data_IF_931458481794
#
_entry.id   IF_931458481794
#
_cell.length_a   1.000
_cell.length_b   1.000
_cell.length_c   1.000
_cell.angle_alpha   90.00
_cell.angle_beta   90.00
_cell.angle_gamma   90.00
#
_symmetry.space_group_name_H-M   'P 1'
#
loop_
_entity.id
_entity.type
_entity.pdbx_description
1 polymer ?
#
# COMPACT_ATOMS: atom_id res chain seq x y z
N UNK A 1 -24.62 -22.00 -17.88
CA UNK A 1 -24.87 -20.57 -17.89
C UNK A 1 -24.19 -19.84 -17.06
N UNK A 2 -22.66 -19.81 -17.24
CA UNK A 2 -21.91 -19.25 -15.96
C UNK A 2 -22.49 -17.39 -15.97
N UNK A 3 -22.70 -17.22 -14.82
CA UNK A 3 -22.90 -15.47 -14.74
C UNK A 3 -21.44 -15.31 -14.36
N UNK A 4 -20.73 -14.67 -15.51
CA UNK A 4 -19.69 -13.97 -14.74
C UNK A 4 -20.00 -12.79 -13.53
N UNK A 5 -20.37 -12.58 -12.35
CA UNK A 5 -20.31 -11.83 -11.65
C UNK A 5 -18.69 -11.06 -12.03
N UNK A 6 -18.79 -9.84 -12.26
CA UNK A 6 -17.93 -8.89 -12.62
C UNK A 6 -17.30 -8.51 -10.81
N UNK A 7 -16.05 -8.37 -10.75
CA UNK A 7 -15.51 -9.03 -8.99
C UNK A 7 -15.95 -7.25 -8.23
N UNK A 8 -16.55 -6.95 -7.50
CA UNK A 8 -16.48 -5.54 -6.72
C UNK A 8 -15.37 -4.62 -7.16
N UNK A 9 -15.10 -3.74 -7.17
CA UNK A 9 -14.16 -3.05 -7.15
C UNK A 9 -14.18 -1.78 -6.14
N UNK A 10 -13.10 -1.75 -5.41
CA UNK A 10 -12.74 -1.24 -4.15
C UNK A 10 -11.62 0.08 -4.26
N UNK A 11 -11.92 0.87 -4.32
CA UNK A 11 -10.96 2.08 -3.90
C UNK A 11 -10.75 2.41 -2.46
N UNK A 12 -9.28 2.18 -2.04
CA UNK A 12 -8.97 2.76 -0.57
C UNK A 12 -8.31 4.13 -0.81
N UNK A 13 -8.40 5.08 -0.22
CA UNK A 13 -8.19 6.49 -0.05
C UNK A 13 -7.23 6.79 1.16
N UNK A 14 -6.09 6.74 1.55
CA UNK A 14 -5.63 7.02 2.77
C UNK A 14 -3.91 7.01 2.96
N UNK A 15 -3.39 6.36 4.03
CA UNK A 15 -1.82 6.32 4.41
C UNK A 15 -1.69 5.87 5.87
N UNK A 16 -0.46 5.30 5.51
CA UNK A 16 0.05 4.67 7.27
C UNK A 16 -0.55 3.25 7.44
N UNK A 17 -0.17 2.82 8.98
CA UNK A 17 -0.46 1.82 9.67
C UNK A 17 -2.16 0.94 9.23
N UNK A 18 -3.29 2.05 8.76
CA UNK A 18 -4.08 1.98 9.25
C UNK A 18 -5.09 1.31 7.77
N UNK A 19 -4.52 2.33 6.51
CA UNK A 19 -4.50 1.24 5.15
C UNK A 19 -4.23 0.43 5.09
N UNK A 20 -2.66 -0.30 5.41
CA UNK A 20 -2.21 -1.14 4.97
C UNK A 20 -2.92 -2.32 5.97
N UNK A 21 -3.30 -2.25 6.77
CA UNK A 21 -3.96 -3.20 7.79
C UNK A 21 -5.44 -3.88 6.95
N UNK A 22 -6.18 -2.88 6.35
CA UNK A 22 -7.56 -2.93 5.35
C UNK A 22 -6.98 -3.52 4.18
N UNK A 23 -5.80 -3.00 3.45
CA UNK A 23 -5.59 -3.67 2.26
C UNK A 23 -4.89 -4.79 2.60
N UNK A 24 -4.43 -5.17 3.16
CA UNK A 24 -3.53 -6.79 3.79
C UNK A 24 -5.18 -7.97 3.77
N UNK A 25 -6.27 -7.86 4.62
CA UNK A 25 -7.50 -8.06 4.49
C UNK A 25 -7.96 -8.20 3.17
N UNK A 26 -8.89 -7.32 2.88
CA UNK A 26 -9.15 -6.81 1.54
C UNK A 26 -8.52 -7.83 -0.09
N UNK A 27 -7.21 -7.90 0.16
CA UNK A 27 -6.20 -8.57 -0.73
C UNK A 27 -7.65 -10.00 -0.96
N UNK A 28 -7.56 -10.74 0.18
CA UNK A 28 -7.89 -11.74 -0.60
C UNK A 28 -9.60 -12.35 -1.10
N UNK A 29 -10.47 -10.92 -0.60
CA UNK A 29 -11.66 -11.20 -0.87
C UNK A 29 -11.97 -11.28 -2.22
N UNK A 30 -11.76 -11.67 -3.44
CA UNK A 30 -12.27 -11.55 -4.84
C UNK A 30 -12.38 -10.59 -5.21
N UNK A 31 -11.99 -9.33 -5.05
CA UNK A 31 -12.01 -7.90 -5.24
C UNK A 31 -11.08 -7.08 -5.92
N UNK A 32 -11.47 -6.12 -6.50
CA UNK A 32 -10.47 -5.49 -7.71
C UNK A 32 -9.77 -4.03 -7.08
N UNK A 33 -8.95 -4.37 -6.57
CA UNK A 33 -8.36 -3.21 -5.29
C UNK A 33 -7.89 -1.92 -5.74
N UNK A 34 -7.68 -1.07 -5.84
CA UNK A 34 -6.85 0.31 -5.79
C UNK A 34 -6.70 0.96 -4.76
N UNK A 35 -5.40 1.10 -4.66
CA UNK A 35 -4.85 2.18 -3.29
C UNK A 35 -4.79 3.42 -4.06
N UNK A 36 -5.20 4.61 -3.38
CA UNK A 36 -4.66 6.13 -3.21
C UNK A 36 -3.95 6.16 -2.29
N UNK A 37 -2.43 6.52 -2.38
CA UNK A 37 -2.42 6.60 -0.77
C UNK A 37 -1.67 8.05 -0.85
N UNK A 38 -1.45 8.49 0.70
CA UNK A 38 -1.20 9.84 0.97
C UNK A 38 0.71 9.13 1.52
N UNK A 39 1.78 10.57 0.78
CA UNK A 39 2.75 10.47 1.13
C UNK A 39 2.99 11.57 2.34
N UNK A 40 2.02 11.68 3.41
CA UNK A 40 2.47 12.77 4.08
C UNK A 40 3.49 12.16 5.39
N UNK A 41 3.18 10.55 5.75
CA UNK A 41 3.86 10.49 7.25
C UNK A 41 5.47 10.45 6.86
N UNK A 42 5.24 10.21 8.58
CA UNK A 42 7.00 10.11 9.17
C UNK A 42 7.65 10.86 9.20
N UNK A 43 7.88 11.93 9.90
CA UNK A 43 9.26 12.72 10.15
C UNK A 43 10.06 12.02 10.25
N UNK A 44 10.55 10.70 10.55
CA UNK A 44 11.38 9.74 10.74
C UNK A 44 12.47 9.91 9.65
N UNK A 45 13.13 8.47 9.04
CA UNK A 45 13.91 8.48 8.10
C UNK A 45 13.90 9.08 6.96
N UNK A 46 12.17 9.24 6.55
CA UNK A 46 11.65 9.35 5.42
C UNK A 46 12.06 11.08 5.65
N UNK A 47 11.75 11.56 6.19
CA UNK A 47 12.24 13.04 7.26
C UNK A 47 14.12 13.65 6.40
N UNK A 48 14.63 12.34 6.45
CA UNK A 48 15.85 12.74 5.67
C UNK A 48 16.03 12.61 4.19
N UNK A 49 15.08 12.04 3.54
CA UNK A 49 14.88 12.26 2.49
C UNK A 49 14.72 12.99 1.81
N UNK A 50 13.06 13.45 2.42
CA UNK A 50 13.14 15.09 2.11
C UNK A 50 14.01 16.23 2.32
N UNK A 51 15.00 16.30 3.04
CA UNK A 51 15.90 16.89 3.54
C UNK A 51 17.10 16.78 2.69
N UNK A 52 17.43 15.54 2.19
CA UNK A 52 18.13 15.72 1.27
C UNK A 52 18.54 15.47 -0.10
N UNK A 53 17.05 15.55 -0.68
CA UNK A 53 16.63 14.68 -1.70
C UNK A 53 15.57 15.72 -2.16
N UNK A 54 14.88 16.04 -1.49
CA UNK A 54 13.83 17.33 -1.82
C UNK A 54 12.88 16.20 -2.03
N UNK A 55 13.01 14.84 -1.81
CA UNK A 55 11.60 13.76 -2.38
C UNK A 55 10.40 13.72 -1.35
N UNK A 56 9.35 13.45 -1.49
CA UNK A 56 8.50 13.36 -1.02
C UNK A 56 8.28 11.83 -0.23
N UNK A 57 8.15 11.34 1.29
CA UNK A 57 8.32 10.47 1.92
C UNK A 57 8.09 9.43 1.40
N UNK A 58 8.84 8.12 1.11
CA UNK A 58 8.13 6.68 0.09
C UNK A 58 7.53 5.92 1.10
N UNK A 59 7.44 6.38 2.96
CA UNK A 59 7.43 5.50 3.81
C UNK A 59 5.97 4.82 3.67
N UNK A 60 5.09 5.20 3.50
CA UNK A 60 3.46 4.96 2.92
C UNK A 60 3.29 3.91 2.16
N UNK A 61 4.34 4.71 1.22
CA UNK A 61 4.44 3.81 -0.66
C UNK A 61 4.45 2.61 0.12
N UNK A 62 5.85 2.07 0.65
CA UNK A 62 6.46 1.00 0.92
C UNK A 62 5.55 0.05 1.72
N UNK A 63 4.76 0.47 2.90
CA UNK A 63 3.91 -0.01 3.70
C UNK A 63 2.58 -1.08 2.55
N UNK A 64 2.34 0.34 2.04
CA UNK A 64 1.15 -0.10 0.77
C UNK A 64 1.26 -1.36 0.05
N UNK A 65 2.69 -0.74 -0.61
CA UNK A 65 3.01 -2.16 -1.68
C UNK A 65 3.59 -3.24 -0.83
N UNK A 66 3.92 -3.48 0.32
CA UNK A 66 4.05 -4.60 1.12
C UNK A 66 2.85 -5.38 1.60
N UNK A 67 1.66 -4.67 2.30
CA UNK A 67 0.28 -5.07 2.24
C UNK A 67 -0.05 -5.40 0.99
N UNK A 68 -0.31 -5.39 -0.16
CA UNK A 68 -0.16 -5.83 -1.37
C UNK A 68 0.54 -7.08 -2.60
N UNK A 69 1.79 -7.16 -1.41
CA UNK A 69 2.68 -7.77 -1.95
C UNK A 69 2.58 -9.51 -2.21
N UNK A 70 2.27 -10.86 -2.78
CA UNK A 70 2.05 -11.98 -2.92
C UNK A 70 3.17 -12.77 -2.18
N UNK A 71 4.08 -12.02 -2.47
CA UNK A 71 5.21 -12.71 -1.56
C UNK A 71 6.04 -11.61 -0.57
N UNK A 72 5.31 -12.18 0.85
CA UNK A 72 5.73 -11.41 1.57
C UNK A 72 7.40 -11.19 2.43
N UNK A 73 8.39 -12.22 1.64
CA UNK A 73 9.44 -12.52 1.87
C UNK A 73 10.24 -11.57 0.55
N UNK A 74 9.89 -11.78 -0.07
CA UNK A 74 10.15 -10.99 -1.36
C UNK A 74 10.25 -9.61 -0.99
N UNK A 75 8.90 -9.57 -0.93
CA UNK A 75 8.70 -8.12 -0.48
C UNK A 75 9.39 -7.14 0.48
N UNK A 76 9.50 -8.12 1.50
CA UNK A 76 10.26 -7.34 2.87
C UNK A 76 11.74 -7.36 2.75
N UNK A 77 12.02 -8.27 1.74
CA UNK A 77 13.37 -8.06 1.46
C UNK A 77 14.45 -7.02 0.58
N UNK A 78 13.03 -6.47 -0.41
CA UNK A 78 13.25 -5.18 -1.46
C UNK A 78 12.76 -4.29 -0.70
N UNK A 79 12.16 -4.22 0.02
CA UNK A 79 10.96 -2.79 0.73
C UNK A 79 11.38 -2.37 2.17
N UNK A 80 12.48 -2.82 2.95
CA UNK A 80 12.91 -2.46 4.09
C UNK A 80 14.25 -1.78 3.67
#
# INVERSE_FOLDING_TARGET
MVVSLDRPSIVVIGGGNGSSVLLRGLKHQGVKLTSIVTMFDSGGSSGLLREEFGYPPFGDLRQCLMALSDDSDLAATLLT
#
